data_IF_536107629992
#
_entry.id   IF_536107629992
#
_cell.length_a   1.000
_cell.length_b   1.000
_cell.length_c   1.000
_cell.angle_alpha   90.00
_cell.angle_beta   90.00
_cell.angle_gamma   90.00
#
_symmetry.space_group_name_H-M   'P 1'
#
loop_
_entity.id
_entity.type
_entity.pdbx_description
1 polymer ?
#
# COMPACT_ATOMS: atom_id res chain seq x y z
N UNK A 1 17.72 -16.90 -7.58
CA UNK A 1 17.84 -15.41 -7.50
C UNK A 1 16.64 -15.11 -8.33
N UNK A 2 15.50 -14.18 -8.21
CA UNK A 2 14.16 -14.01 -8.83
C UNK A 2 14.03 -12.57 -9.24
N UNK A 3 15.55 -11.55 -8.97
CA UNK A 3 15.52 -10.57 -9.47
C UNK A 3 14.73 -9.56 -8.85
N UNK A 4 13.83 -9.49 -7.62
CA UNK A 4 12.85 -8.52 -7.31
C UNK A 4 13.67 -8.30 -5.99
N UNK A 5 13.53 -7.18 -5.45
CA UNK A 5 13.56 -6.85 -3.97
C UNK A 5 12.40 -7.02 -3.17
N UNK A 6 12.52 -7.24 -1.56
CA UNK A 6 11.50 -7.53 -0.42
C UNK A 6 10.60 -6.97 -0.78
N UNK A 7 10.10 -5.83 -1.06
CA UNK A 7 8.87 -5.10 -1.63
C UNK A 7 8.13 -5.68 -2.80
N UNK A 8 8.95 -5.68 -3.92
CA UNK A 8 8.11 -6.38 -5.30
C UNK A 8 7.95 -7.67 -5.05
N UNK A 9 9.30 -8.41 -4.30
CA UNK A 9 8.34 -9.69 -4.15
C UNK A 9 7.06 -9.97 -2.96
N UNK A 10 7.23 -9.07 -2.36
CA UNK A 10 5.69 -9.38 -1.28
C UNK A 10 4.80 -8.31 -2.69
N UNK A 11 4.45 -7.67 -2.98
CA UNK A 11 3.59 -7.53 -4.75
C UNK A 11 3.40 -8.60 -5.46
N UNK A 12 4.15 -9.43 -5.58
CA UNK A 12 4.30 -10.66 -6.53
C UNK A 12 3.50 -11.81 -5.97
N UNK A 13 3.76 -11.85 -4.85
CA UNK A 13 3.21 -13.48 -3.62
C UNK A 13 1.78 -12.76 -3.88
N UNK A 14 1.22 -11.66 -3.54
CA UNK A 14 0.09 -10.90 -3.40
C UNK A 14 -0.84 -11.18 -4.39
N UNK A 15 -0.43 -10.90 -5.52
CA UNK A 15 -0.66 -10.98 -6.80
C UNK A 15 -0.73 -12.41 -7.35
N UNK A 16 0.26 -13.28 -7.02
CA UNK A 16 0.05 -14.59 -7.63
C UNK A 16 -0.74 -15.41 -6.43
N UNK A 17 -0.90 -15.29 -5.72
CA UNK A 17 -2.43 -15.20 -4.50
C UNK A 17 -3.89 -15.45 -5.12
N UNK A 18 -3.93 -14.79 -5.99
CA UNK A 18 -4.75 -15.06 -7.22
C UNK A 18 -4.26 -16.17 -8.10
N UNK A 19 -4.35 -17.33 -7.54
CA UNK A 19 -4.57 -18.43 -8.50
C UNK A 19 -4.56 -18.44 -9.94
N UNK A 20 -5.37 -18.14 -10.49
CA UNK A 20 -6.00 -18.23 -11.88
C UNK A 20 -5.46 -16.75 -12.41
N UNK A 21 -4.94 -15.75 -12.00
CA UNK A 21 -4.20 -14.71 -12.44
C UNK A 21 -2.45 -15.27 -12.77
N UNK A 22 -2.12 -16.05 -12.19
CA UNK A 22 -0.48 -16.48 -12.22
C UNK A 22 -1.15 -17.67 -13.99
N UNK A 23 -1.84 -18.34 -13.91
CA UNK A 23 -2.32 -19.54 -14.72
C UNK A 23 -2.10 -18.38 -15.95
N UNK A 24 -2.90 -17.41 -16.03
CA UNK A 24 -3.85 -16.29 -17.05
C UNK A 24 -2.96 -15.31 -17.60
N UNK A 25 -1.92 -14.76 -16.99
CA UNK A 25 -0.94 -13.98 -17.12
C UNK A 25 0.47 -14.01 -17.20
N UNK A 26 0.60 -15.30 -16.81
CA UNK A 26 2.47 -15.86 -16.34
C UNK A 26 3.21 -14.95 -15.28
N UNK A 27 4.29 -15.37 -15.15
CA UNK A 27 5.17 -15.34 -14.31
C UNK A 27 5.72 -13.84 -14.47
N UNK A 28 6.36 -13.84 -15.81
CA UNK A 28 7.09 -12.44 -16.15
C UNK A 28 6.24 -11.22 -16.25
N UNK A 29 4.40 -11.41 -16.39
CA UNK A 29 4.41 -10.69 -16.56
C UNK A 29 3.73 -10.04 -14.88
N UNK A 30 3.24 -11.10 -13.63
CA UNK A 30 3.57 -10.58 -12.51
C UNK A 30 4.56 -10.00 -11.79
N UNK A 31 5.76 -9.82 -12.19
CA UNK A 31 6.77 -9.49 -12.17
C UNK A 31 7.33 -8.49 -12.95
N UNK A 32 6.51 -7.90 -13.47
CA UNK A 32 6.70 -6.78 -14.30
C UNK A 32 5.70 -5.47 -13.75
N UNK A 33 4.19 -6.10 -13.23
CA UNK A 33 3.67 -5.21 -12.35
C UNK A 33 3.96 -5.24 -10.82
N UNK A 34 4.67 -5.96 -10.50
CA UNK A 34 5.00 -6.20 -8.86
C UNK A 34 6.01 -4.90 -8.92
N UNK A 35 7.28 -4.87 -9.76
CA UNK A 35 7.71 -4.03 -10.32
C UNK A 35 7.07 -2.58 -10.31
N UNK A 36 6.72 -2.18 -11.35
CA UNK A 36 5.89 -1.64 -11.44
C UNK A 36 5.06 -0.46 -10.55
N UNK A 37 4.54 -1.44 -9.72
CA UNK A 37 3.41 -1.18 -8.32
C UNK A 37 4.52 -0.53 -7.42
N UNK A 38 5.43 -1.53 -7.12
CA UNK A 38 6.55 -0.28 -5.76
C UNK A 38 7.35 0.57 -6.53
N UNK A 39 7.56 0.64 -7.92
CA UNK A 39 8.20 2.30 -8.27
C UNK A 39 7.27 3.03 -8.54
N UNK A 40 5.30 2.57 -8.54
CA UNK A 40 4.33 3.51 -8.84
C UNK A 40 4.36 4.13 -7.01
N UNK A 41 4.33 3.72 -6.30
CA UNK A 41 3.31 3.44 -4.82
C UNK A 41 4.62 4.32 -4.87
N UNK A 42 6.27 4.19 -4.67
CA UNK A 42 7.93 5.30 -3.98
C UNK A 42 7.45 6.35 -4.73
N UNK A 43 7.14 6.20 -5.87
CA UNK A 43 6.28 7.98 -6.95
C UNK A 43 5.65 8.69 -6.34
N UNK A 44 4.32 8.21 -5.39
CA UNK A 44 3.51 8.73 -5.04
C UNK A 44 3.60 8.84 -3.32
N UNK A 45 4.32 8.09 -3.07
CA UNK A 45 5.02 8.44 -0.97
C UNK A 45 5.43 9.61 -0.98
N UNK A 46 4.77 10.56 -1.46
CA UNK A 46 4.96 12.22 -0.70
C UNK A 46 4.76 11.70 0.64
N UNK A 47 5.62 12.53 1.47
CA UNK A 47 5.91 12.50 2.84
C UNK A 47 4.65 13.19 3.71
N UNK A 48 3.69 12.05 3.45
CA UNK A 48 2.67 12.16 4.66
C UNK A 48 1.62 11.44 5.05
N UNK A 49 2.46 9.78 5.39
CA UNK A 49 2.11 8.95 5.31
C UNK A 49 1.10 8.56 6.17
N UNK A 50 0.77 9.67 6.83
CA UNK A 50 -0.75 9.80 8.35
C UNK A 50 -2.34 9.48 7.87
N UNK A 51 -2.07 8.51 6.87
CA UNK A 51 -3.47 8.25 6.93
C UNK A 51 -4.82 9.34 6.58
N UNK A 52 -4.67 10.08 5.30
CA UNK A 52 -5.62 10.64 4.85
C UNK A 52 -6.26 9.95 3.59
N UNK A 53 -7.19 9.52 3.87
CA UNK A 53 -8.75 8.64 2.75
C UNK A 53 -8.20 9.35 1.04
N UNK A 54 -7.82 10.48 1.21
CA UNK A 54 -6.89 11.04 0.62
C UNK A 54 -6.18 10.30 -0.17
N UNK A 55 -5.12 9.98 -0.04
CA UNK A 55 -4.03 9.55 -0.83
C UNK A 55 -4.21 8.22 -0.96
N UNK A 56 -5.25 7.03 0.46
CA UNK A 56 -5.29 5.73 -0.02
C UNK A 56 -6.44 5.64 -1.30
N UNK A 57 -7.08 6.60 -1.97
CA UNK A 57 -8.16 6.93 -2.89
C UNK A 57 -7.40 7.25 -3.96
N UNK A 58 -6.09 8.28 -4.04
CA UNK A 58 -5.43 8.37 -5.41
C UNK A 58 -4.53 6.83 -5.52
N UNK A 59 -4.16 5.80 -4.34
CA UNK A 59 -3.14 5.21 -5.25
C UNK A 59 -3.74 3.84 -5.40
N UNK A 60 -5.46 3.85 -4.73
CA UNK A 60 -6.44 2.48 -5.56
C UNK A 60 -6.89 3.04 -6.82
N UNK A 61 -6.94 4.05 -7.23
CA UNK A 61 -6.47 4.29 -8.24
C UNK A 61 -5.60 3.87 -9.50
N UNK A 62 -4.50 4.60 -9.07
CA UNK A 62 -3.54 4.29 -9.86
C UNK A 62 -3.34 2.90 -10.04
N UNK A 63 -3.37 2.07 -8.49
CA UNK A 63 -3.06 0.41 -8.85
C UNK A 63 -4.36 0.21 -9.32
N UNK A 64 -5.48 0.62 -9.68
CA UNK A 64 -6.49 -0.41 -10.59
C UNK A 64 -6.04 0.16 -11.79
N UNK A 65 -5.78 1.38 -12.06
CA UNK A 65 -5.18 1.62 -13.71
C UNK A 65 -4.06 0.77 -13.70
N UNK A 66 -2.99 0.84 -13.28
CA UNK A 66 -1.98 0.19 -13.58
C UNK A 66 -2.47 -1.40 -13.89
N UNK A 67 -2.83 -2.28 -13.09
CA UNK A 67 -3.64 -3.72 -13.42
C UNK A 67 -4.82 -3.64 -14.32
N UNK A 68 -5.38 -2.47 -14.70
CA UNK A 68 -5.96 -2.45 -16.46
C UNK A 68 -5.27 -2.53 -17.26
N UNK A 69 -4.02 -1.79 -17.24
CA UNK A 69 -2.93 -1.44 -18.45
C UNK A 69 -2.24 -2.79 -18.61
N UNK A 70 -2.11 -3.86 -17.75
CA UNK A 70 -1.81 -5.25 -17.57
C UNK A 70 -2.47 -6.53 -18.41
N UNK A 71 -4.15 -5.56 -18.31
CA UNK A 71 -4.62 -7.05 -18.88
C UNK A 71 -5.05 -7.65 -17.51
N UNK A 72 -5.05 -7.37 -16.48
CA UNK A 72 -5.37 -8.13 -15.17
C UNK A 72 -6.56 -8.30 -14.78
N UNK A 73 -7.59 -9.69 -14.55
CA UNK A 73 -9.09 -9.80 -14.80
C UNK A 73 -9.56 -8.67 -14.00
N UNK A 74 -10.69 -8.00 -14.43
CA UNK A 74 -11.39 -7.59 -13.60
C UNK A 74 -12.06 -8.00 -12.88
N UNK A 75 -12.52 -9.18 -12.79
CA UNK A 75 -13.19 -9.64 -11.26
C UNK A 75 -11.92 -10.18 -10.58
N UNK A 76 -10.68 -9.91 -10.46
CA UNK A 76 -9.75 -10.50 -9.38
C UNK A 76 -9.04 -8.59 -8.79
N UNK A 77 -9.37 -7.46 -9.72
CA UNK A 77 -9.03 -6.56 -9.25
C UNK A 77 -9.36 -6.14 -8.37
N UNK A 78 -10.79 -6.10 -7.84
CA UNK A 78 -10.68 -5.73 -6.93
C UNK A 78 -10.22 -6.74 -5.36
N UNK A 79 -9.63 -7.75 -5.58
CA UNK A 79 -9.24 -8.68 -4.06
C UNK A 79 -7.67 -7.45 -4.12
N UNK A 80 -7.05 -7.69 -5.96
CA UNK A 80 -5.70 -7.38 -5.77
C UNK A 80 -5.30 -5.99 -5.33
N UNK A 81 -6.47 -5.14 -5.39
CA UNK A 81 -6.51 -3.85 -4.97
C UNK A 81 -6.32 -3.60 -3.23
N UNK A 82 -6.97 -4.62 -2.84
CA UNK A 82 -6.86 -4.51 -1.55
C UNK A 82 -5.35 -5.51 -1.08
N UNK A 83 -4.96 -6.04 -1.50
CA UNK A 83 -3.78 -6.55 -0.32
C UNK A 83 -3.16 -6.25 -1.08
N UNK A 84 -2.51 -5.51 -2.34
CA UNK A 84 -1.17 -4.81 -2.79
C UNK A 84 -1.51 -3.15 -1.73
N UNK A 85 -2.68 -2.84 -0.89
CA UNK A 85 -2.90 -1.90 -0.61
C UNK A 85 -2.58 -1.92 1.04
N UNK A 86 -2.47 -3.17 1.47
CA UNK A 86 -2.55 -3.91 2.50
C UNK A 86 -0.36 -3.97 2.80
N UNK A 87 -0.13 -4.39 1.74
CA UNK A 87 1.57 -4.47 1.55
C UNK A 87 2.22 -3.37 1.56
N UNK A 88 1.81 -2.23 0.79
CA UNK A 88 1.88 -0.75 0.72
C UNK A 88 2.19 -0.40 2.07
N UNK A 89 1.17 -1.16 2.75
CA UNK A 89 1.07 -0.33 4.49
C UNK A 89 1.84 -1.14 5.10
N UNK A 90 2.38 -1.48 4.60
CA UNK A 90 3.74 -3.26 5.57
C UNK A 90 4.90 -2.35 5.40
N UNK A 91 5.02 -1.92 3.78
CA UNK A 91 6.29 -1.24 3.00
C UNK A 91 6.82 -0.13 4.24
N UNK A 92 5.58 0.95 4.09
CA UNK A 92 6.02 2.44 5.14
C UNK A 92 5.64 2.37 6.12
N UNK A 93 5.52 1.20 7.02
CA UNK A 93 5.53 0.85 8.39
C UNK A 93 6.63 0.41 8.54
N UNK A 94 7.21 -0.03 7.78
CA UNK A 94 9.18 -0.31 7.97
C UNK A 94 9.75 0.21 7.82
N UNK A 95 9.66 1.43 6.21
CA UNK A 95 10.55 2.67 6.05
C UNK A 95 10.19 3.19 7.36
N UNK A 96 9.53 3.31 8.12
CA UNK A 96 8.78 4.21 9.46
C UNK A 96 9.82 3.49 10.09
N UNK A 97 10.54 2.42 10.61
CA UNK A 97 11.43 2.19 11.36
C UNK A 97 12.34 3.49 12.09
N UNK A 98 12.76 4.36 11.47
CA UNK A 98 13.34 5.58 11.28
C UNK A 98 12.37 6.60 12.15
N UNK A 99 11.43 6.39 12.05
CA UNK A 99 10.59 7.75 12.10
C UNK A 99 9.28 7.38 13.68
N UNK A 100 9.04 6.11 13.40
CA UNK A 100 8.39 5.26 14.72
C UNK A 100 8.79 5.75 15.98
N UNK A 101 9.83 5.97 16.46
CA UNK A 101 9.69 6.11 17.64
C UNK A 101 9.06 7.52 17.58
N UNK A 102 8.59 8.68 17.04
CA UNK A 102 8.00 10.12 17.34
C UNK A 102 6.68 9.95 17.30
N UNK A 103 5.79 8.68 16.34
CA UNK A 103 4.41 8.86 16.74
C UNK A 103 4.26 8.34 17.78
N UNK A 104 5.11 7.39 18.54
CA UNK A 104 4.45 6.86 19.67
C UNK A 104 5.04 7.38 20.98
N UNK A 105 5.92 8.34 21.37
CA UNK A 105 6.19 9.25 22.01
C UNK A 105 5.44 10.66 22.36
N UNK A 106 4.31 11.07 21.38
CA UNK A 106 3.35 11.34 20.92
C UNK A 106 1.81 11.99 21.46
N UNK A 107 1.97 10.30 21.62
CA UNK A 107 0.68 9.92 22.14
C UNK A 107 0.42 9.52 23.71
N UNK A 108 2.02 9.62 24.61
CA UNK A 108 1.88 9.58 26.23
C UNK A 108 1.93 10.81 26.87
N UNK A 109 1.97 12.35 25.71
CA UNK A 109 2.24 13.59 26.33
C UNK A 109 1.25 14.69 25.72
N UNK A 110 -0.31 13.88 25.64
CA UNK A 110 -1.52 14.74 25.51
C UNK A 110 -2.10 15.55 27.00
N UNK A 111 -1.71 16.92 27.29
CA UNK A 111 -2.49 17.02 28.17
C UNK A 111 -4.03 16.92 28.25
N UNK A 112 -4.81 16.77 29.24
CA UNK A 112 -6.39 16.46 29.18
C UNK A 112 -7.11 17.84 29.13
N UNK A 113 -7.20 17.99 27.75
CA UNK A 113 -8.25 18.99 27.45
C UNK A 113 -9.59 18.28 26.63
N UNK A 114 -10.35 17.90 28.04
CA UNK A 114 -11.97 17.88 27.33
C UNK A 114 -12.23 18.86 29.24
N UNK A 115 -13.18 19.43 29.43
CA UNK A 115 -14.52 19.50 28.98
C UNK A 115 -14.84 20.87 29.19
N UNK A 116 -16.01 21.40 28.21
CA UNK A 116 -16.82 22.81 28.52
C UNK A 116 -17.85 21.65 29.04
N UNK A 117 -18.26 22.76 30.51
CA UNK A 117 -19.15 22.76 31.19
C UNK A 117 -20.15 24.05 31.61
N UNK A 118 -20.86 24.86 31.06
CA UNK A 118 -21.49 25.92 31.42
C UNK A 118 -21.19 26.62 32.60
N UNK A 119 -21.21 27.91 33.02
CA UNK A 119 -21.87 28.09 34.19
C UNK A 119 -21.73 29.74 33.97
N UNK A 120 -22.94 30.22 33.61
CA UNK A 120 -23.97 31.41 34.20
C UNK A 120 -25.16 31.29 33.73
#
# INVERSE_FOLDING_TARGET
>A
NTGLTEDELAFYDALAENESAKEIMGDDILKQIARDLTEAIRKNLSIDWSIRASVQAKMKMIIKRLLKHYGYPPDKTPKAVEIVMEQAKLMCQNESSGVRYQYQLVKEELPKVAEKRENI
#
